data_IF_641867526827
#
_entry.id   IF_641867526827
#
_cell.length_a   1.000
_cell.length_b   1.000
_cell.length_c   1.000
_cell.angle_alpha   90.00
_cell.angle_beta   90.00
_cell.angle_gamma   90.00
#
_symmetry.space_group_name_H-M   'P 1'
#
loop_
_entity.id
_entity.type
_entity.pdbx_description
1 polymer ?
#
# COMPACT_ATOMS: atom_id res chain seq x y z
N UNK A 1 -39.96 -5.83 -51.33
CA UNK A 1 -39.50 -5.26 -50.27
C UNK A 1 -38.66 -5.59 -49.28
N UNK A 2 -38.99 -6.46 -48.21
CA UNK A 2 -38.64 -7.35 -47.23
C UNK A 2 -37.41 -7.48 -47.02
N UNK A 3 -37.27 -8.47 -48.24
CA UNK A 3 -35.37 -9.26 -48.56
C UNK A 3 -34.49 -8.04 -48.34
N UNK A 4 -34.74 -6.92 -48.84
CA UNK A 4 -33.60 -5.90 -48.87
C UNK A 4 -33.43 -4.92 -47.28
N UNK A 5 -34.41 -5.53 -46.49
CA UNK A 5 -34.77 -4.77 -45.11
C UNK A 5 -33.59 -5.80 -44.57
N UNK A 6 -33.81 -6.99 -44.62
CA UNK A 6 -33.14 -8.12 -43.93
C UNK A 6 -31.80 -7.85 -43.92
N UNK A 7 -31.35 -7.87 -45.22
CA UNK A 7 -29.63 -7.62 -46.11
C UNK A 7 -29.12 -6.52 -44.80
N UNK A 8 -29.76 -5.18 -45.29
CA UNK A 8 -29.75 -4.43 -44.24
C UNK A 8 -29.06 -4.35 -43.22
N UNK A 9 -30.15 -5.13 -42.43
CA UNK A 9 -30.02 -5.43 -40.53
C UNK A 9 -28.82 -6.41 -40.36
N UNK A 10 -28.53 -7.22 -41.12
CA UNK A 10 -27.17 -8.19 -41.09
C UNK A 10 -26.34 -7.42 -41.43
N UNK A 11 -26.14 -6.31 -42.72
CA UNK A 11 -24.84 -5.67 -43.06
C UNK A 11 -24.95 -4.63 -41.88
N UNK A 12 -25.53 -4.14 -40.97
CA UNK A 12 -25.52 -3.56 -39.96
C UNK A 12 -24.86 -3.95 -38.79
N UNK A 13 -25.37 -5.36 -38.29
CA UNK A 13 -24.89 -6.34 -37.63
C UNK A 13 -24.04 -7.02 -37.83
N UNK A 14 -23.68 -7.45 -38.87
CA UNK A 14 -21.90 -7.58 -39.43
C UNK A 14 -21.07 -6.03 -39.08
N UNK A 15 -21.48 -4.96 -39.82
CA UNK A 15 -20.19 -3.80 -38.77
C UNK A 15 -20.76 -3.51 -37.58
N UNK A 16 -20.68 -4.18 -36.69
CA UNK A 16 -21.37 -3.70 -35.45
C UNK A 16 -20.08 -4.92 -34.68
N UNK A 17 -19.50 -5.55 -35.50
CA UNK A 17 -18.49 -6.79 -35.39
C UNK A 17 -17.22 -6.28 -36.21
N UNK A 18 -16.88 -5.20 -35.90
CA UNK A 18 -15.48 -4.69 -35.81
C UNK A 18 -15.09 -5.05 -34.50
N UNK A 19 -14.51 -5.62 -34.13
CA UNK A 19 -13.85 -5.95 -33.18
C UNK A 19 -13.47 -4.84 -33.18
N UNK A 20 -13.12 -4.08 -31.97
CA UNK A 20 -12.04 -3.25 -32.13
C UNK A 20 -11.28 -3.73 -30.87
N UNK A 21 -10.30 -4.65 -31.34
CA UNK A 21 -9.36 -4.97 -30.40
C UNK A 21 -8.50 -4.42 -29.63
N UNK A 22 -8.90 -4.08 -28.60
CA UNK A 22 -8.86 -3.12 -27.57
C UNK A 22 -7.78 -4.08 -26.81
N UNK A 23 -6.46 -3.83 -27.33
CA UNK A 23 -5.19 -3.91 -27.11
C UNK A 23 -4.96 -3.27 -25.69
N UNK A 24 -5.12 -4.39 -24.42
CA UNK A 24 -4.70 -3.27 -23.32
C UNK A 24 -3.21 -2.49 -23.23
N UNK A 25 -1.96 -3.18 -23.74
CA UNK A 25 -0.60 -2.44 -23.80
C UNK A 25 -1.06 -1.00 -24.53
N UNK A 26 -1.56 -1.23 -26.02
CA UNK A 26 -1.41 0.28 -26.36
C UNK A 26 -2.50 1.29 -26.04
N UNK A 27 -3.88 0.92 -24.75
CA UNK A 27 -4.05 1.55 -24.36
C UNK A 27 -3.31 2.21 -23.26
N UNK A 28 -2.33 1.54 -22.43
CA UNK A 28 -1.75 1.31 -21.56
C UNK A 28 -0.36 2.47 -21.88
N UNK A 29 0.22 2.28 -22.69
CA UNK A 29 0.81 3.53 -23.67
C UNK A 29 0.88 4.15 -24.09
N UNK A 30 -0.50 4.58 -24.68
CA UNK A 30 -1.17 5.77 -25.77
C UNK A 30 -1.68 6.48 -23.90
N UNK A 31 -1.74 6.23 -22.57
CA UNK A 31 -2.51 6.97 -21.36
C UNK A 31 -0.38 7.33 -20.66
N UNK A 32 0.18 7.16 -20.96
CA UNK A 32 1.55 7.12 -20.76
C UNK A 32 2.17 8.13 -21.30
N UNK A 33 1.84 8.13 -23.07
CA UNK A 33 1.78 9.03 -23.84
C UNK A 33 1.67 10.51 -23.53
N UNK A 34 0.14 9.98 -23.22
CA UNK A 34 -0.72 11.62 -23.09
C UNK A 34 -0.50 12.18 -21.89
N UNK A 35 -0.69 11.72 -20.79
CA UNK A 35 -0.37 12.25 -19.82
C UNK A 35 1.49 12.24 -19.40
N UNK A 36 2.51 12.19 -20.50
CA UNK A 36 3.58 12.66 -20.20
C UNK A 36 4.23 11.83 -19.16
N UNK A 37 4.25 10.58 -18.77
CA UNK A 37 4.85 9.99 -17.43
C UNK A 37 5.91 9.61 -18.10
N UNK A 38 6.86 9.63 -17.21
CA UNK A 38 8.08 9.42 -16.73
C UNK A 38 8.45 7.45 -16.79
N UNK A 39 9.13 7.20 -17.91
CA UNK A 39 9.16 5.99 -17.94
C UNK A 39 10.39 5.51 -17.03
N UNK A 40 11.64 5.99 -18.17
CA UNK A 40 12.86 5.71 -17.69
C UNK A 40 13.79 6.07 -16.66
N UNK A 41 14.67 5.77 -15.95
CA UNK A 41 15.52 6.78 -15.32
C UNK A 41 16.56 7.28 -16.08
N UNK A 42 16.78 8.72 -15.97
CA UNK A 42 18.06 9.26 -16.47
C UNK A 42 19.56 8.13 -16.67
N UNK A 43 20.61 8.16 -17.13
CA UNK A 43 21.75 7.10 -17.36
C UNK A 43 22.66 7.73 -16.01
N UNK A 44 22.40 9.35 -15.48
CA UNK A 44 23.39 9.69 -14.57
C UNK A 44 22.83 8.70 -13.08
N UNK A 45 21.25 8.68 -13.16
CA UNK A 45 20.72 8.06 -11.39
C UNK A 45 21.61 6.36 -11.26
N UNK A 46 22.03 6.52 -10.56
CA UNK A 46 22.71 4.85 -10.08
C UNK A 46 22.11 4.99 -8.31
N UNK A 47 22.03 3.40 -7.92
CA UNK A 47 21.35 2.97 -6.70
C UNK A 47 23.13 2.43 -6.25
N UNK A 48 24.14 2.54 -6.48
CA UNK A 48 25.15 1.23 -6.45
C UNK A 48 25.85 2.39 -4.40
N UNK A 49 26.42 3.52 -4.50
CA UNK A 49 26.34 4.21 -3.52
C UNK A 49 24.81 4.05 -2.64
N UNK A 50 23.86 4.57 -2.49
CA UNK A 50 22.81 3.61 -1.85
C UNK A 50 23.10 2.34 -0.84
N UNK A 51 22.83 1.48 -1.82
CA UNK A 51 23.09 0.04 -1.51
C UNK A 51 24.39 -0.47 -0.62
N UNK A 52 25.09 0.54 -0.72
CA UNK A 52 27.08 0.13 0.31
C UNK A 52 26.08 0.91 2.04
N UNK A 53 24.96 1.13 1.65
CA UNK A 53 25.16 2.26 3.25
C UNK A 53 24.35 1.72 4.59
N UNK A 54 23.69 0.27 3.88
CA UNK A 54 22.82 -0.76 4.65
C UNK A 54 24.06 -0.71 6.14
N UNK A 55 25.21 -1.27 5.63
CA UNK A 55 25.78 -1.89 6.69
C UNK A 55 26.31 -0.59 7.79
N UNK A 56 25.73 0.74 7.71
CA UNK A 56 26.81 1.86 8.76
C UNK A 56 25.48 2.80 9.39
N UNK A 57 24.33 2.26 9.95
CA UNK A 57 23.39 3.18 10.52
C UNK A 57 23.65 3.04 12.31
N UNK A 58 24.36 4.23 12.81
CA UNK A 58 24.34 3.91 14.43
C UNK A 58 23.14 4.36 15.07
N UNK A 59 22.06 5.03 14.12
CA UNK A 59 20.95 6.23 14.53
C UNK A 59 20.00 5.13 14.33
N UNK A 60 19.67 3.67 14.05
CA UNK A 60 18.62 2.65 14.18
C UNK A 60 19.09 1.70 15.13
N UNK A 61 17.50 2.11 15.97
CA UNK A 61 17.82 0.95 16.88
C UNK A 61 17.40 -0.27 17.28
N UNK A 62 18.06 -1.64 17.28
CA UNK A 62 17.75 -2.70 16.91
C UNK A 62 16.05 -3.42 17.27
N UNK A 63 15.36 -3.73 16.27
CA UNK A 63 14.50 -3.96 16.69
C UNK A 63 13.80 -5.51 16.20
N UNK A 64 14.92 -6.23 15.28
CA UNK A 64 15.00 -7.31 14.89
C UNK A 64 14.26 -8.92 15.38
N UNK A 65 14.54 -8.44 17.21
CA UNK A 65 13.83 -9.53 17.75
C UNK A 65 12.42 -9.11 17.92
N UNK A 66 11.91 -8.38 17.46
CA UNK A 66 10.01 -8.30 17.39
C UNK A 66 9.29 -9.04 15.92
N UNK A 67 8.46 -9.87 16.39
CA UNK A 67 8.12 -10.52 15.27
C UNK A 67 7.20 -9.95 14.14
N UNK A 68 7.59 -8.60 13.73
CA UNK A 68 7.36 -7.98 12.26
C UNK A 68 6.60 -8.73 11.38
N UNK A 69 5.43 -8.70 10.58
CA UNK A 69 5.26 -8.96 10.11
C UNK A 69 4.52 -8.14 8.58
N UNK A 70 4.61 -8.20 7.19
CA UNK A 70 3.66 -7.94 5.94
C UNK A 70 2.68 -8.18 5.33
N UNK A 71 1.84 -7.79 5.10
CA UNK A 71 0.64 -8.07 4.63
C UNK A 71 0.42 -7.67 3.60
N UNK A 72 0.09 -7.80 2.39
CA UNK A 72 -0.07 -7.27 1.10
C UNK A 72 -0.85 -7.90 0.16
N UNK A 73 -1.06 -7.98 -1.08
CA UNK A 73 -1.23 -8.15 -2.70
C UNK A 73 0.13 -9.50 -2.78
N UNK A 74 -0.97 -10.31 -3.39
CA UNK A 74 0.05 -11.98 -4.25
C UNK A 74 0.98 -11.01 -4.82
N UNK A 75 0.61 -9.82 -5.62
CA UNK A 75 1.49 -9.61 -7.03
C UNK A 75 2.63 -8.21 -6.39
N UNK A 76 2.36 -7.85 -5.28
CA UNK A 76 3.26 -6.67 -4.54
C UNK A 76 4.53 -7.25 -4.46
N UNK A 77 5.27 -6.49 -4.65
CA UNK A 77 7.10 -6.76 -4.16
C UNK A 77 8.00 -5.36 -3.47
N UNK A 78 7.33 -4.35 -3.71
CA UNK A 78 7.35 -3.58 -2.29
C UNK A 78 6.42 -3.44 -1.13
N UNK A 79 6.83 -3.65 -0.36
CA UNK A 79 6.49 -3.85 0.74
C UNK A 79 7.30 -3.03 2.13
N UNK A 80 6.28 -1.62 1.79
CA UNK A 80 6.63 -0.42 2.43
C UNK A 80 6.12 -0.44 3.72
N UNK A 81 5.10 -1.28 4.64
CA UNK A 81 4.74 -1.27 5.95
C UNK A 81 5.18 -2.97 6.33
N UNK A 82 5.61 -3.04 7.47
CA UNK A 82 5.39 -4.28 8.53
C UNK A 82 4.74 -3.72 9.44
N UNK A 83 3.83 -4.75 10.33
CA UNK A 83 2.75 -4.55 11.52
C UNK A 83 3.12 -5.69 12.63
N UNK A 84 3.37 -5.10 14.00
CA UNK A 84 3.33 -5.86 14.89
C UNK A 84 1.88 -4.98 15.79
N UNK A 85 1.41 -6.27 16.27
CA UNK A 85 0.43 -5.70 17.61
C UNK A 85 1.04 -7.11 19.05
N UNK A 86 0.76 -6.37 20.08
CA UNK A 86 0.92 -7.50 21.28
C UNK A 86 0.10 -6.18 22.27
N UNK A 87 -0.89 -7.75 22.69
CA UNK A 87 -2.13 -7.26 24.18
C UNK A 87 -1.22 -7.22 25.23
N UNK A 88 -1.17 -6.24 26.29
CA UNK A 88 -0.76 -6.00 27.52
C UNK A 88 -1.91 -5.96 29.08
N UNK A 89 -1.17 -5.84 29.91
CA UNK A 89 -2.39 -5.90 30.55
C UNK A 89 -2.83 -4.16 30.59
N UNK A 90 -4.33 -4.43 30.01
CA UNK A 90 -4.97 -3.07 29.94
C UNK A 90 -4.94 -1.88 29.02
N UNK A 91 -3.76 -2.55 28.28
CA UNK A 91 -3.72 -2.05 26.33
C UNK A 91 -3.18 -2.53 25.41
N UNK A 92 -3.46 -2.48 24.05
CA UNK A 92 -2.95 -2.62 23.09
C UNK A 92 -1.59 -2.12 22.53
N UNK A 93 -0.51 -2.59 22.49
CA UNK A 93 0.74 -2.17 21.64
C UNK A 93 0.90 -2.15 20.46
N UNK A 94 0.74 -1.74 19.84
CA UNK A 94 0.38 -1.05 18.11
C UNK A 94 1.84 -1.13 17.68
N UNK A 95 3.19 -1.26 16.89
CA UNK A 95 3.97 -1.01 16.14
C UNK A 95 3.55 -1.12 14.98
N UNK A 96 3.98 -0.02 13.59
CA UNK A 96 4.02 0.10 12.46
C UNK A 96 5.38 0.74 11.90
N UNK A 97 6.10 -0.58 11.27
CA UNK A 97 7.08 -0.16 11.13
C UNK A 97 7.52 0.60 9.17
N UNK A 98 7.54 1.63 8.70
CA UNK A 98 7.78 2.12 7.69
C UNK A 98 9.16 1.71 7.07
N UNK A 99 9.55 1.56 5.92
CA UNK A 99 10.96 1.58 5.31
C UNK A 99 11.15 2.60 4.97
N UNK A 100 12.42 2.80 5.57
CA UNK A 100 13.23 3.84 5.36
C UNK A 100 13.35 4.65 4.50
N UNK A 101 12.91 5.08 3.34
CA UNK A 101 13.39 5.54 1.75
C UNK A 101 14.44 6.97 2.09
N UNK A 102 13.97 7.70 3.38
CA UNK A 102 15.14 8.69 3.45
C UNK A 102 16.11 8.80 4.01
N UNK A 103 16.58 7.19 4.42
CA UNK A 103 17.85 7.02 4.69
C UNK A 103 18.81 6.86 3.26
N UNK A 104 18.47 6.11 2.57
CA UNK A 104 18.90 6.17 0.91
C UNK A 104 19.00 7.15 -0.45
N UNK A 105 17.83 7.51 -0.35
CA UNK A 105 17.37 9.10 -1.03
C UNK A 105 17.47 10.46 0.13
N UNK A 106 18.52 10.90 -0.20
CA UNK A 106 18.96 12.40 0.58
C UNK A 106 18.56 13.35 -0.63
N UNK A 107 18.05 14.79 0.52
CA UNK A 107 17.67 15.84 -0.50
C UNK A 107 18.66 16.53 -1.07
N UNK A 108 18.16 16.79 -2.90
CA UNK A 108 19.25 16.70 -3.54
C UNK A 108 19.98 16.11 -4.45
N UNK A 109 20.10 14.92 -4.18
CA UNK A 109 20.34 13.57 -4.51
C UNK A 109 19.46 13.34 -6.29
N UNK A 110 20.56 12.99 -7.28
CA UNK A 110 19.79 12.65 -8.29
C UNK A 110 18.62 11.86 -8.19
N UNK A 111 18.38 11.18 -7.14
CA UNK A 111 17.38 9.83 -7.09
C UNK A 111 15.83 11.17 -6.78
N UNK A 112 15.97 11.82 -5.70
CA UNK A 112 15.06 12.62 -5.22
C UNK A 112 14.76 13.73 -5.71
N UNK A 113 15.41 14.26 -6.56
CA UNK A 113 15.44 15.18 -7.97
C UNK A 113 14.44 14.49 -8.83
N UNK A 114 14.68 12.89 -9.01
CA UNK A 114 13.90 12.38 -10.13
C UNK A 114 12.23 11.70 -9.63
N UNK A 115 12.43 11.51 -8.22
CA UNK A 115 11.05 11.12 -7.69
C UNK A 115 10.32 12.26 -7.27
N UNK A 116 10.73 13.69 -7.18
CA UNK A 116 9.99 14.95 -7.11
C UNK A 116 9.24 15.26 -8.20
N UNK A 117 9.60 14.92 -9.36
CA UNK A 117 9.51 14.96 -10.97
C UNK A 117 8.08 13.87 -11.22
N UNK A 118 8.53 12.51 -10.32
CA UNK A 118 7.64 11.99 -10.69
C UNK A 118 6.55 11.55 -9.84
N UNK A 119 6.43 12.48 -8.69
CA UNK A 119 5.40 12.41 -7.66
C UNK A 119 5.12 11.18 -6.55
N UNK A 120 4.38 9.92 -8.02
CA UNK A 120 3.78 8.62 -7.17
C UNK A 120 4.62 7.60 -8.12
N UNK A 121 4.50 6.68 -7.79
CA UNK A 121 4.26 5.34 -8.49
C UNK A 121 2.84 5.29 -9.20
N UNK A 122 3.03 4.88 -10.54
CA UNK A 122 1.63 4.55 -11.07
C UNK A 122 1.24 2.99 -11.63
N UNK A 123 0.49 2.52 -11.51
CA UNK A 123 0.02 1.10 -11.19
C UNK A 123 -1.09 0.76 -12.46
N UNK A 124 -0.97 0.30 -13.47
CA UNK A 124 -1.44 -0.08 -14.51
C UNK A 124 -1.49 -1.74 -14.94
N UNK A 125 -2.52 -2.21 -15.38
CA UNK A 125 -2.58 -3.76 -15.25
C UNK A 125 -1.49 -4.26 -16.04
N UNK A 126 -0.40 -5.09 -14.75
CA UNK A 126 0.63 -6.14 -15.11
C UNK A 126 1.74 -5.01 -15.57
N UNK A 127 1.84 -3.06 -15.15
CA UNK A 127 3.05 -2.64 -14.98
C UNK A 127 3.04 -1.74 -14.16
N UNK A 128 4.12 -1.65 -13.87
CA UNK A 128 4.46 -0.41 -12.79
C UNK A 128 5.24 0.70 -13.36
N UNK A 129 4.93 1.91 -12.95
CA UNK A 129 5.72 3.32 -13.64
C UNK A 129 6.31 3.39 -12.41
N UNK A 130 7.55 2.91 -11.75
CA UNK A 130 7.94 3.27 -10.08
C UNK A 130 8.49 4.49 -9.93
N UNK A 131 8.18 5.62 -8.79
CA UNK A 131 8.63 6.56 -8.69
C UNK A 131 10.11 6.75 -7.85
N UNK A 132 10.79 5.31 -7.61
CA UNK A 132 11.90 5.17 -7.04
C UNK A 132 12.78 3.82 -8.15
N UNK A 133 13.79 3.74 -8.80
CA UNK A 133 14.40 2.33 -9.13
C UNK A 133 14.18 1.57 -8.03
N UNK A 134 13.73 0.36 -9.34
CA UNK A 134 13.79 -0.92 -8.50
C UNK A 134 14.51 -1.46 -7.46
N UNK A 135 15.66 -1.39 -8.14
CA UNK A 135 16.32 -1.75 -6.75
C UNK A 135 16.78 -1.31 -5.22
N UNK A 136 16.45 0.00 -5.38
CA UNK A 136 15.58 0.47 -3.74
C UNK A 136 14.18 0.23 -3.29
N UNK A 137 13.14 0.58 -4.58
CA UNK A 137 11.79 -0.02 -4.32
C UNK A 137 11.74 -1.33 -4.04
N UNK A 138 12.23 -2.38 -4.41
CA UNK A 138 11.53 -3.74 -4.52
C UNK A 138 12.45 -4.85 -3.80
N UNK A 139 13.88 -4.22 -3.58
CA UNK A 139 15.32 -4.62 -2.50
C UNK A 139 15.62 -4.15 -1.14
N UNK A 140 16.50 -3.08 -1.13
CA UNK A 140 16.95 -2.06 -0.33
C UNK A 140 16.01 -1.60 1.07
N UNK A 141 14.90 -1.29 0.54
CA UNK A 141 13.77 -0.28 1.48
C UNK A 141 12.75 -1.56 1.52
N UNK A 142 12.51 -2.21 0.47
CA UNK A 142 11.42 -3.34 0.30
C UNK A 142 11.60 -4.12 1.87
N UNK A 143 10.79 -4.16 2.74
CA UNK A 143 10.69 -5.06 4.38
C UNK A 143 10.39 -6.58 4.03
N UNK A 144 11.32 -7.11 3.09
CA UNK A 144 11.31 -8.66 3.40
C UNK A 144 11.64 -9.37 3.71
N UNK A 145 11.00 -10.77 4.30
CA UNK A 145 11.31 -11.40 4.96
C UNK A 145 13.04 -11.77 5.56
N UNK A 146 12.94 -12.05 6.68
CA UNK A 146 14.01 -13.12 7.07
C UNK A 146 15.53 -12.02 6.56
N UNK A 147 15.22 -10.93 6.71
CA UNK A 147 16.29 -9.72 6.22
C UNK A 147 16.43 -8.79 6.89
N UNK A 148 17.48 -7.70 7.33
CA UNK A 148 17.40 -6.78 8.37
C UNK A 148 17.09 -5.59 7.11
N UNK A 149 16.47 -4.87 7.67
CA UNK A 149 16.08 -3.21 7.01
C UNK A 149 15.75 -2.75 7.93
N UNK A 150 16.33 -1.12 7.35
CA UNK A 150 15.96 -0.08 8.15
C UNK A 150 14.80 0.54 7.80
N UNK A 151 14.01 0.98 8.77
CA UNK A 151 12.44 1.58 8.93
C UNK A 151 12.55 2.65 10.06
N UNK A 152 11.68 3.33 9.99
CA UNK A 152 10.71 4.23 10.61
C UNK A 152 9.53 3.85 11.36
N UNK A 153 10.00 3.22 12.65
CA UNK A 153 8.40 2.56 13.61
C UNK A 153 7.97 3.62 14.52
N UNK A 154 6.74 3.95 14.19
CA UNK A 154 5.52 4.65 14.96
C UNK A 154 4.99 3.26 15.81
N UNK A 155 5.52 3.46 16.95
CA UNK A 155 4.83 2.67 18.03
C UNK A 155 3.98 3.61 19.06
N UNK A 156 3.10 2.88 19.68
CA UNK A 156 1.91 3.58 20.29
C UNK A 156 1.38 2.16 21.09
N UNK A 157 0.69 2.31 22.53
CA UNK A 157 -0.28 1.61 23.28
C UNK A 157 -1.70 2.13 23.24
N UNK A 158 -2.73 1.85 22.65
CA UNK A 158 -4.19 1.82 23.49
C UNK A 158 -4.62 1.20 24.29
N UNK A 159 -5.36 1.96 24.82
CA UNK A 159 -6.39 1.49 25.72
C UNK A 159 -7.67 0.68 24.95
N UNK A 160 -8.61 0.12 26.30
CA UNK A 160 -9.48 -0.94 25.00
C UNK A 160 -10.78 0.24 24.84
N UNK A 161 -11.05 1.30 24.46
CA UNK A 161 -11.58 2.48 24.05
C UNK A 161 -10.77 2.83 22.70
N UNK A 162 -9.41 2.44 22.61
CA UNK A 162 -9.11 3.26 21.41
C UNK A 162 -8.12 4.27 21.59
N UNK A 163 -8.09 4.95 22.63
CA UNK A 163 -7.47 6.17 23.44
C UNK A 163 -5.61 5.73 23.33
N UNK A 164 -4.90 6.67 22.68
CA UNK A 164 -3.90 6.84 22.47
C UNK A 164 -3.04 7.28 24.06
N UNK A 165 -2.85 6.26 24.87
CA UNK A 165 -2.12 6.71 26.09
C UNK A 165 -0.57 6.85 25.75
N UNK A 166 0.38 6.44 24.82
CA UNK A 166 1.54 6.97 24.66
C UNK A 166 1.63 6.89 22.79
N UNK A 167 2.44 7.34 22.37
CA UNK A 167 3.07 6.82 21.15
C UNK A 167 4.79 7.61 21.24
N UNK A 168 5.79 6.69 20.00
CA UNK A 168 6.88 6.97 19.69
C UNK A 168 7.19 6.81 18.19
N UNK A 169 8.28 7.81 17.89
CA UNK A 169 8.38 7.66 16.53
C UNK A 169 9.99 7.62 16.84
N UNK A 170 10.64 6.34 15.82
CA UNK A 170 11.87 5.92 16.18
C UNK A 170 12.63 5.10 14.99
N UNK A 171 13.42 5.85 14.31
CA UNK A 171 14.15 4.72 13.61
C UNK A 171 14.71 3.81 14.08
N UNK A 172 14.44 2.42 13.31
CA UNK A 172 14.80 1.31 13.48
C UNK A 172 14.88 0.38 12.64
N UNK A 173 15.81 -0.84 12.79
CA UNK A 173 15.74 -2.10 12.11
C UNK A 173 15.08 -3.33 12.28
N UNK A 174 14.63 -3.75 11.46
CA UNK A 174 13.78 -5.02 11.93
C UNK A 174 13.98 -6.15 11.05
N UNK A 175 13.58 -7.53 11.08
CA UNK A 175 13.49 -8.25 10.23
C UNK A 175 12.40 -9.37 10.29
N UNK A 176 11.50 -9.03 9.11
CA UNK A 176 10.26 -9.47 9.21
C UNK A 176 10.35 -11.03 9.19
N UNK A 177 9.44 -11.79 9.84
CA UNK A 177 9.33 -12.25 9.99
C UNK A 177 8.39 -13.88 8.87
N UNK A 178 7.29 -13.30 8.33
CA UNK A 178 6.72 -13.61 7.02
C UNK A 178 6.62 -12.04 6.38
N UNK A 179 6.14 -12.43 5.18
CA UNK A 179 5.96 -12.06 3.92
C UNK A 179 4.26 -12.54 3.90
N UNK A 180 3.00 -12.13 4.10
CA UNK A 180 1.75 -12.60 4.21
C UNK A 180 0.98 -12.11 2.57
N UNK A 181 -0.11 -12.94 2.64
CA UNK A 181 -0.94 -12.09 1.33
C UNK A 181 -2.60 -11.67 2.52
N UNK A 182 -2.82 -10.78 1.97
CA UNK A 182 -4.61 -10.57 2.50
C UNK A 182 -5.24 -11.79 2.42
N UNK A 183 -5.21 -12.67 1.31
CA UNK A 183 -5.82 -13.93 1.29
C UNK A 183 -5.55 -15.30 2.55
N UNK A 184 -4.31 -15.09 2.47
CA UNK A 184 -3.82 -15.84 3.74
C UNK A 184 -3.70 -15.46 5.27
N UNK A 185 -4.17 -14.12 5.76
CA UNK A 185 -3.95 -13.45 7.15
C UNK A 185 -6.04 -13.45 7.05
N UNK A 186 -6.58 -13.56 5.82
CA UNK A 186 -8.23 -13.61 5.88
C UNK A 186 -8.50 -15.18 6.23
N UNK A 187 -7.97 -16.25 5.37
CA UNK A 187 -7.44 -17.58 6.07
C UNK A 187 -7.10 -18.25 7.14
N UNK A 188 -6.72 -17.35 7.87
CA UNK A 188 -6.01 -17.26 9.54
C UNK A 188 -7.39 -17.11 10.54
N UNK A 189 -7.76 -15.78 10.44
CA UNK A 189 -9.16 -15.25 11.06
C UNK A 189 -9.86 -16.09 10.92
N UNK A 190 -10.65 -16.67 9.82
CA UNK A 190 -11.77 -17.51 9.64
C UNK A 190 -11.70 -18.74 10.13
N UNK A 191 -10.03 -19.26 9.90
CA UNK A 191 -9.97 -20.53 9.91
C UNK A 191 -10.01 -20.85 11.87
N UNK A 192 -9.42 -19.99 12.62
CA UNK A 192 -9.06 -19.70 14.20
C UNK A 192 -7.53 -20.74 14.20
N UNK A 193 -7.05 -20.27 12.87
CA UNK A 193 -5.67 -21.37 13.16
C UNK A 193 -4.85 -21.45 13.66
N UNK A 194 -4.86 -22.84 14.26
CA UNK A 194 -4.02 -22.92 15.55
C UNK A 194 -2.24 -23.16 15.59
N UNK A 195 -2.00 -23.46 14.68
CA UNK A 195 -0.38 -22.88 14.15
C UNK A 195 0.12 -22.06 14.68
N UNK A 196 0.97 -22.52 15.52
CA UNK A 196 2.10 -21.93 15.85
C UNK A 196 3.18 -21.38 15.70
N UNK A 197 3.26 -20.52 14.52
CA UNK A 197 3.98 -19.90 13.70
C UNK A 197 4.49 -18.70 14.63
N UNK A 198 5.44 -18.19 15.09
CA UNK A 198 6.61 -17.12 15.82
C UNK A 198 5.85 -15.70 15.55
N UNK A 199 4.54 -15.63 14.66
CA UNK A 199 3.67 -14.79 14.37
C UNK A 199 2.71 -14.56 14.94
N UNK A 200 2.01 -15.92 15.72
CA UNK A 200 0.64 -16.26 15.64
C UNK A 200 0.00 -15.14 16.62
N UNK A 201 0.44 -14.89 17.89
CA UNK A 201 -0.13 -13.96 18.52
C UNK A 201 -0.01 -12.70 18.09
N UNK A 202 0.85 -12.64 16.51
CA UNK A 202 0.66 -10.97 16.15
C UNK A 202 -0.81 -10.82 15.59
N UNK A 203 -0.96 -11.84 14.69
CA UNK A 203 -2.04 -11.52 13.84
C UNK A 203 -3.10 -11.48 14.82
N UNK A 204 -3.31 -12.36 15.66
CA UNK A 204 -4.45 -12.38 16.40
C UNK A 204 -4.74 -11.01 17.77
N UNK A 205 -3.57 -10.02 17.52
CA UNK A 205 -3.94 -8.89 18.52
C UNK A 205 -3.71 -7.73 17.55
N UNK A 206 -3.33 -8.14 15.86
CA UNK A 206 -3.90 -7.24 15.25
C UNK A 206 -5.37 -6.75 14.45
N UNK A 207 -6.13 -8.38 14.69
CA UNK A 207 -7.53 -8.18 14.83
C UNK A 207 -8.01 -8.01 15.87
N UNK A 208 -8.02 -7.70 16.75
CA UNK A 208 -8.06 -6.90 17.87
C UNK A 208 -7.79 -5.85 18.03
N UNK A 209 -6.79 -5.21 17.73
CA UNK A 209 -6.40 -3.72 17.43
C UNK A 209 -7.18 -3.03 16.09
N UNK A 210 -7.24 -3.74 15.49
CA UNK A 210 -8.67 -3.09 13.78
C UNK A 210 -10.01 -3.17 14.91
N UNK A 211 -10.35 -4.27 15.78
CA UNK A 211 -11.76 -4.26 16.18
C UNK A 211 -11.77 -2.76 17.07
N UNK A 212 -10.76 -2.35 17.70
CA UNK A 212 -10.81 -1.42 18.82
C UNK A 212 -10.95 0.13 17.91
N UNK A 213 -9.86 -0.37 16.80
CA UNK A 213 -9.61 1.57 15.59
C UNK A 213 -10.80 1.73 15.11
N UNK A 214 -11.39 0.39 14.66
CA UNK A 214 -12.42 0.82 13.87
C UNK A 214 -13.68 1.07 14.56
N UNK A 215 -13.83 0.39 15.63
CA UNK A 215 -15.49 1.89 16.19
C UNK A 215 -14.86 2.67 16.98
N UNK A 216 -14.03 3.20 17.30
CA UNK A 216 -13.53 4.37 17.15
C UNK A 216 -13.74 5.50 16.38
N UNK A 217 -13.57 5.02 15.13
CA UNK A 217 -13.19 5.46 13.94
C UNK A 217 -14.72 5.70 13.69
N UNK A 218 -15.30 4.50 13.58
CA UNK A 218 -17.09 4.85 13.37
C UNK A 218 -18.33 5.89 14.50
N UNK A 219 -17.35 6.05 15.38
CA UNK A 219 -17.84 6.89 16.21
C UNK A 219 -17.80 8.32 16.22
N UNK A 220 -16.37 8.64 15.64
CA UNK A 220 -16.07 9.73 15.18
C UNK A 220 -16.78 9.94 13.86
N UNK A 221 -17.51 9.41 13.17
CA UNK A 221 -17.86 9.25 11.73
C UNK A 221 -17.28 9.27 10.72
N UNK A 222 -16.36 8.74 10.41
CA UNK A 222 -15.81 7.55 9.38
C UNK A 222 -16.58 7.54 8.35
N UNK A 223 -16.77 8.11 6.83
CA UNK A 223 -17.46 7.57 5.78
C UNK A 223 -16.85 6.51 5.34
N UNK A 224 -17.57 5.56 5.36
CA UNK A 224 -17.29 4.39 4.58
C UNK A 224 -18.11 4.11 3.31
N UNK A 225 -17.35 4.29 1.90
CA UNK A 225 -17.49 4.04 0.91
C UNK A 225 -17.94 2.75 0.73
N UNK A 226 -18.83 2.31 0.28
CA UNK A 226 -19.14 0.85 0.03
C UNK A 226 -18.70 0.54 -1.56
N UNK A 227 -17.49 1.07 -2.34
CA UNK A 227 -17.26 0.92 -3.62
C UNK A 227 -16.41 -0.05 -4.60
N UNK A 228 -17.27 -0.76 -5.74
CA UNK A 228 -17.22 -2.16 -5.72
C UNK A 228 -15.27 -1.75 -6.67
N UNK A 229 -14.48 -2.80 -6.47
CA UNK A 229 -13.65 -2.67 -6.91
C UNK A 229 -13.17 -3.58 -8.14
N UNK A 230 -12.11 -3.47 -9.07
CA UNK A 230 -12.22 -4.22 -10.00
C UNK A 230 -10.45 -4.32 -10.43
N UNK A 231 -9.98 -5.65 -10.38
CA UNK A 231 -8.91 -5.64 -11.14
C UNK A 231 -9.48 -6.42 -12.78
N UNK A 232 -8.36 -5.58 -13.65
CA UNK A 232 -8.20 -6.20 -14.99
C UNK A 232 -7.57 -7.43 -15.03
N UNK A 233 -7.60 -8.31 -15.88
CA UNK A 233 -6.76 -9.59 -15.76
C UNK A 233 -6.85 -9.55 -17.77
N UNK A 234 -5.80 -9.45 -18.16
CA UNK A 234 -5.85 -10.23 -19.78
C UNK A 234 -5.88 -11.52 -20.26
N UNK A 235 -6.73 -11.90 -21.26
CA UNK A 235 -6.95 -13.04 -21.35
C UNK A 235 -5.20 -13.74 -21.92
N UNK A 236 -5.53 -15.06 -22.19
CA UNK A 236 -4.59 -15.83 -22.96
C UNK A 236 -4.29 -15.26 -24.32
N UNK A 237 -5.35 -14.76 -25.15
CA UNK A 237 -5.38 -15.02 -26.30
C UNK A 237 -4.64 -13.02 -26.42
N UNK A 238 -3.90 -12.52 -25.90
CA UNK A 238 -3.70 -11.04 -25.79
C UNK A 238 -4.66 -9.91 -26.44
N UNK A 239 -5.83 -10.34 -26.86
CA UNK A 239 -6.55 -9.63 -27.82
C UNK A 239 -7.51 -8.95 -26.96
N UNK A 240 -8.07 -9.29 -25.65
CA UNK A 240 -9.06 -8.73 -25.12
C UNK A 240 -8.81 -9.00 -23.42
N UNK A 241 -9.13 -8.39 -22.19
CA UNK A 241 -8.88 -8.27 -21.13
C UNK A 241 -10.34 -8.18 -20.16
N UNK A 242 -10.65 -8.97 -19.18
CA UNK A 242 -11.69 -9.30 -18.78
C UNK A 242 -11.59 -7.80 -17.06
N UNK A 243 -12.88 -8.00 -16.58
CA UNK A 243 -13.21 -7.10 -15.11
C UNK A 243 -12.94 -8.02 -14.08
N UNK A 244 -12.31 -8.34 -13.27
CA UNK A 244 -12.64 -9.22 -12.10
C UNK A 244 -12.82 -8.40 -10.99
N UNK A 245 -14.71 -8.41 -10.19
CA UNK A 245 -14.87 -7.67 -9.19
C UNK A 245 -13.61 -8.34 -7.66
N UNK A 246 -12.74 -7.38 -7.02
CA UNK A 246 -12.20 -7.52 -5.93
C UNK A 246 -13.00 -7.97 -5.07
N UNK A 247 -12.39 -9.19 -4.11
CA UNK A 247 -12.48 -9.42 -2.78
C UNK A 247 -12.28 -8.65 -1.46
N UNK A 248 -13.28 -7.84 -1.03
CA UNK A 248 -12.90 -7.47 0.04
C UNK A 248 -12.90 -8.09 1.42
N UNK A 249 -11.52 -7.87 1.64
CA UNK A 249 -11.00 -8.61 3.52
C UNK A 249 -11.16 -7.99 4.19
N UNK A 250 -11.29 -8.62 5.29
CA UNK A 250 -10.88 -7.91 6.85
C UNK A 250 -9.39 -7.81 6.66
N UNK A 251 -8.51 -8.55 6.32
CA UNK A 251 -7.10 -8.20 6.64
C UNK A 251 -6.62 -6.76 6.11
N UNK A 252 -7.46 -6.64 4.78
CA UNK A 252 -7.18 -5.29 3.86
C UNK A 252 -7.91 -4.10 5.20
N UNK A 253 -8.66 -4.24 5.45
CA UNK A 253 -9.31 -3.62 6.81
C UNK A 253 -8.09 -3.39 7.80
N UNK A 254 -8.23 -4.48 8.20
CA UNK A 254 -7.17 -4.50 9.68
C UNK A 254 -5.65 -3.44 9.09
N UNK A 255 -5.02 -3.78 8.09
CA UNK A 255 -4.04 -2.76 7.25
C UNK A 255 -4.08 -1.78 7.07
N UNK A 256 -5.57 -0.86 6.10
CA UNK A 256 -6.15 0.17 6.01
C UNK A 256 -6.21 0.96 7.30
N UNK A 257 -7.01 0.63 8.77
CA UNK A 257 -7.46 1.29 10.00
C UNK A 257 -5.75 1.35 10.40
N UNK A 258 -4.94 0.35 10.94
CA UNK A 258 -3.66 0.33 11.52
C UNK A 258 -2.73 1.93 10.41
N UNK A 259 -2.48 1.92 9.10
CA UNK A 259 -2.03 2.58 8.42
C UNK A 259 -2.68 4.08 8.81
N UNK A 260 -3.65 4.06 8.72
CA UNK A 260 -4.55 5.52 9.33
C UNK A 260 -4.38 5.99 10.58
N UNK A 261 -4.27 4.90 11.49
CA UNK A 261 -3.61 4.72 13.03
C UNK A 261 -2.66 5.78 12.66
N UNK A 262 -0.96 5.26 12.16
CA UNK A 262 0.11 5.38 12.38
C UNK A 262 0.30 7.56 11.81
N UNK A 263 -0.49 7.43 10.43
CA UNK A 263 -0.64 8.76 10.07
C UNK A 263 -1.27 9.99 10.81
N UNK A 264 -2.56 9.29 11.81
CA UNK A 264 -2.57 10.37 13.17
C UNK A 264 -1.93 10.83 13.70
N UNK A 265 -1.01 9.58 14.26
CA UNK A 265 -0.12 9.79 15.63
C UNK A 265 1.44 10.54 13.92
N UNK A 266 1.62 10.54 13.57
CA UNK A 266 3.34 11.40 12.59
C UNK A 266 2.62 12.84 12.36
N UNK A 267 1.05 13.05 11.75
CA UNK A 267 0.58 13.91 11.91
C UNK A 267 0.32 15.08 13.22
N UNK A 268 -0.23 14.09 14.48
CA UNK A 268 -0.24 15.14 15.76
C UNK A 268 1.30 14.77 15.89
N UNK A 269 2.17 14.28 16.24
CA UNK A 269 3.66 14.94 15.80
C UNK A 269 4.16 15.71 15.58
N UNK A 270 4.25 15.87 14.17
CA UNK A 270 4.23 17.35 13.67
C UNK A 270 3.70 18.27 14.37
N UNK A 271 2.23 19.06 14.61
CA UNK A 271 1.57 19.60 14.84
C UNK A 271 1.98 20.00 16.30
N UNK A 272 2.14 19.22 17.21
CA UNK A 272 2.60 19.17 18.48
C UNK A 272 4.37 20.28 18.46
N UNK A 273 4.92 19.63 17.51
CA UNK A 273 6.20 20.01 17.37
C UNK A 273 6.22 21.28 16.42
N UNK A 274 5.05 22.26 16.13
CA UNK A 274 5.15 23.08 15.32
C UNK A 274 5.92 22.86 14.22
N UNK A 275 6.05 21.93 13.18
CA UNK A 275 7.21 21.57 12.20
C UNK A 275 6.09 21.86 11.17
N UNK A 276 6.42 22.25 10.26
CA UNK A 276 6.04 22.38 8.39
C UNK A 276 6.21 21.00 8.08
N UNK A 277 4.93 20.53 7.76
CA UNK A 277 4.76 19.22 6.61
C UNK A 277 3.86 19.28 6.15
N UNK A 278 3.57 18.52 5.24
CA UNK A 278 2.88 18.65 4.09
C UNK A 278 1.45 17.29 4.67
N UNK A 279 0.41 17.85 4.36
CA UNK A 279 -0.98 17.08 5.43
C UNK A 279 -1.73 16.74 3.98
N UNK A 280 -2.58 16.05 4.49
CA UNK A 280 -3.41 15.34 3.68
C UNK A 280 -4.88 15.58 4.24
N UNK A 281 -5.07 16.94 3.27
CA UNK A 281 -6.43 17.64 3.93
C UNK A 281 -7.69 17.20 3.14
N UNK A 282 -9.08 17.17 3.58
CA UNK A 282 -10.23 17.06 3.02
C UNK A 282 -11.09 17.51 3.48
N UNK A 283 -11.65 19.12 2.28
CA UNK A 283 -12.60 20.16 2.73
C UNK A 283 -13.70 19.67 3.11
N UNK A 284 -14.51 19.88 3.26
CA UNK A 284 -16.19 20.54 3.35
C UNK A 284 -16.99 20.21 2.34
N UNK A 285 -17.46 19.17 1.70
CA UNK A 285 -18.33 19.40 0.33
C UNK A 285 -18.86 20.85 0.51
N UNK A 286 -19.14 21.44 -0.27
CA UNK A 286 -19.45 23.12 -0.93
C UNK A 286 -20.84 22.76 -0.78
N UNK A 287 -21.75 23.82 -0.19
CA UNK A 287 -23.26 23.72 0.14
C UNK A 287 -24.50 23.04 -1.41
N UNK A 288 -23.58 24.04 -2.43
CA UNK A 288 -24.52 23.21 -3.61
C UNK A 288 -24.03 21.78 -3.73
N UNK A 289 -22.86 21.12 -3.46
CA UNK A 289 -23.26 19.69 -3.39
C UNK A 289 -23.86 18.89 -2.16
N UNK A 290 -24.27 19.29 -1.33
CA UNK A 290 -25.26 18.29 -0.58
C UNK A 290 -26.68 18.86 -0.78
N UNK A 291 -26.96 19.06 -1.65
CA UNK A 291 -28.14 19.37 -2.04
C UNK A 291 -28.96 18.54 -3.47
#
# INVERSE_FOLDING_TARGET
MQKRKYKKSQKKKRNLNKKYKFNLDTIIESEIKKNLLRTDFPKNITTKDQLSKISKSSDHHDYTHIPFITIDGEDSKDFDDAVFAIKKKGCIEIMVAIADVSFFVKQNDPIDIEAKKRGNSYYFPNKVIPMLPESLSNDACSLVPNKERLCIIVSAKIDILGKIISSKIIRGIIRSRARLTYKEVESYIKKKCTKKEDYHETLKNLELAYLVLSKKSKNRGKIDFDLEDYKIVKSKDSSSFNFLKNKSYTSEKIIEELMVFANNIVASYFAKKKKKSLYRNHEKPSEEKLV
#
